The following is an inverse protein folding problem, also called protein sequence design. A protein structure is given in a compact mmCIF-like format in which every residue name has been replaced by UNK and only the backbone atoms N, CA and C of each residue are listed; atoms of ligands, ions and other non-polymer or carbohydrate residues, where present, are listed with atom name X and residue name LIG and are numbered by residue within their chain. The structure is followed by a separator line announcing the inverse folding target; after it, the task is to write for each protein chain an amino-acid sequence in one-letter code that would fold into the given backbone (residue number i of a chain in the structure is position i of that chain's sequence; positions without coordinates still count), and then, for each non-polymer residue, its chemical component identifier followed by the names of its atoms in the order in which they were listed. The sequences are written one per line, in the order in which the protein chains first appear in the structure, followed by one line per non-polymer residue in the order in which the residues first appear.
data_IF_840696200174
#
_entry.id   IF_840696200174
#
_cell.length_a   1.000
_cell.length_b   1.000
_cell.length_c   1.000
_cell.angle_alpha   90.00
_cell.angle_beta   90.00
_cell.angle_gamma   90.00
#
_symmetry.space_group_name_H-M   'P 1'
#
loop_
_entity.id
_entity.type
_entity.pdbx_description
1 polymer ?
#
# COMPACT_ATOMS: atom_id res chain seq x y z
N UNK A 1 21.66 21.16 -5.52
CA UNK A 1 20.73 19.68 -5.67
C UNK A 1 19.49 18.59 -5.41
N UNK A 2 18.97 19.97 -4.16
CA UNK A 2 17.64 19.62 -4.59
C UNK A 2 16.24 19.48 -5.50
N UNK A 3 16.68 20.79 -6.70
CA UNK A 3 15.97 21.12 -7.33
C UNK A 3 16.45 19.97 -8.29
N UNK A 4 17.84 19.61 -9.03
CA UNK A 4 18.23 18.60 -9.92
C UNK A 4 17.12 17.22 -9.53
N UNK A 5 17.43 17.10 -8.10
CA UNK A 5 16.75 15.75 -7.50
C UNK A 5 14.69 15.60 -8.06
N UNK A 6 14.05 16.56 -7.45
CA UNK A 6 12.86 17.12 -7.86
C UNK A 6 12.50 16.53 -9.68
N UNK A 7 13.37 17.19 -10.37
CA UNK A 7 13.49 16.97 -11.98
C UNK A 7 13.39 15.62 -12.15
N UNK A 8 14.26 14.83 -11.42
CA UNK A 8 14.68 13.50 -11.83
C UNK A 8 13.42 12.28 -11.11
N UNK A 9 13.11 12.47 -9.94
CA UNK A 9 11.68 11.90 -9.32
C UNK A 9 10.72 12.03 -9.07
N UNK A 10 9.90 13.39 -9.91
CA UNK A 10 9.21 14.41 -9.72
C UNK A 10 8.88 14.74 -9.44
N UNK A 11 7.19 15.60 -9.36
CA UNK A 11 6.92 16.34 -8.53
C UNK A 11 5.68 16.04 -7.32
N UNK A 12 5.22 16.11 -6.18
CA UNK A 12 4.32 16.23 -5.03
C UNK A 12 3.43 15.68 -6.18
N UNK A 13 2.14 15.16 -6.26
CA UNK A 13 1.18 15.49 -6.95
C UNK A 13 0.11 15.24 -5.66
N UNK A 14 -0.43 16.70 -5.50
CA UNK A 14 -1.58 16.90 -4.93
C UNK A 14 -2.64 16.20 -4.96
N UNK A 15 -3.65 15.85 -4.22
CA UNK A 15 -5.30 15.63 -4.05
C UNK A 15 -4.99 14.08 -4.83
N UNK A 16 -4.21 13.48 -4.76
CA UNK A 16 -4.73 11.65 -4.79
C UNK A 16 -4.91 10.89 -3.93
N UNK A 17 -6.52 10.58 -4.18
CA UNK A 17 -6.77 9.54 -2.75
C UNK A 17 -5.70 8.34 -2.59
N UNK A 18 -5.19 7.99 -1.50
CA UNK A 18 -4.06 6.79 -1.17
C UNK A 18 -4.79 5.26 -2.27
N UNK A 19 -5.90 5.21 -1.83
CA UNK A 19 -6.62 3.83 -2.63
C UNK A 19 -6.76 3.81 -3.85
N UNK A 20 -6.41 5.26 -4.84
CA UNK A 20 -6.49 5.43 -6.61
C UNK A 20 -4.79 5.17 -6.18
N UNK A 21 -3.73 5.78 -6.13
CA UNK A 21 -2.43 5.68 -6.28
C UNK A 21 -1.87 3.88 -5.71
N UNK A 22 -2.15 3.86 -5.04
CA UNK A 22 -1.81 2.21 -4.41
C UNK A 22 -2.36 0.88 -5.56
N UNK A 23 -3.61 1.36 -6.53
CA UNK A 23 -4.17 1.07 -7.17
C UNK A 23 -3.54 0.57 -8.45
N UNK A 24 -3.20 2.42 -8.81
CA UNK A 24 -2.21 2.47 -10.30
C UNK A 24 -1.17 1.48 -9.94
N UNK A 25 -0.36 1.72 -8.91
CA UNK A 25 1.32 1.28 -9.02
C UNK A 25 0.74 -0.10 -8.73
N UNK A 26 0.06 -0.79 -8.39
CA UNK A 26 -0.39 -2.21 -8.20
C UNK A 26 -0.58 -2.82 -9.18
N UNK A 27 -1.08 -2.07 -10.49
CA UNK A 27 -1.48 -2.66 -12.26
C UNK A 27 0.28 -2.74 -12.61
N UNK A 28 0.85 -1.49 -12.39
CA UNK A 28 2.30 -1.34 -13.07
C UNK A 28 3.24 -1.87 -12.79
N UNK A 29 3.28 -2.71 -10.91
CA UNK A 29 4.02 -3.69 -10.78
C UNK A 29 3.08 -5.13 -11.54
N UNK A 30 2.61 -5.21 -11.45
CA UNK A 30 1.69 -6.62 -12.13
C UNK A 30 2.34 -6.60 -13.68
N UNK A 31 2.49 -5.47 -14.09
CA UNK A 31 3.11 -5.40 -16.07
C UNK A 31 4.68 -6.01 -15.55
N UNK A 32 5.34 -5.24 -15.04
CA UNK A 32 6.79 -5.66 -14.57
C UNK A 32 6.68 -7.00 -14.39
N UNK A 33 5.99 -7.76 -13.70
CA UNK A 33 6.31 -9.16 -12.79
C UNK A 33 5.76 -9.86 -14.20
N UNK A 34 5.08 -9.90 -14.61
CA UNK A 34 4.47 -10.62 -16.32
C UNK A 34 5.97 -10.26 -17.27
N UNK A 35 6.62 -9.42 -17.23
CA UNK A 35 7.60 -9.06 -18.02
C UNK A 35 8.62 -9.66 -17.94
N UNK A 36 9.05 -9.61 -16.38
CA UNK A 36 10.17 -10.11 -15.90
C UNK A 36 10.02 -12.28 -16.14
N UNK A 37 8.98 -12.22 -15.31
CA UNK A 37 8.58 -13.53 -15.55
C UNK A 37 8.96 -14.66 -16.98
N UNK A 38 8.79 -13.72 -18.05
CA UNK A 38 8.88 -13.73 -19.64
C UNK A 38 10.44 -13.95 -19.69
N UNK A 39 11.22 -12.72 -18.89
CA UNK A 39 12.60 -12.73 -19.27
C UNK A 39 13.26 -14.01 -18.53
N UNK A 40 13.05 -13.72 -17.28
CA UNK A 40 13.22 -15.33 -16.41
C UNK A 40 13.58 -16.90 -17.28
N UNK A 41 12.12 -16.74 -17.82
CA UNK A 41 11.83 -17.76 -18.74
C UNK A 41 12.81 -18.01 -20.26
N UNK A 42 13.01 -17.45 -20.18
CA UNK A 42 14.16 -16.94 -21.73
C UNK A 42 15.70 -17.17 -20.86
N UNK A 43 15.77 -17.26 -19.86
CA UNK A 43 17.41 -18.12 -19.57
C UNK A 43 17.46 -19.35 -19.10
N UNK A 44 18.40 -20.06 -19.93
CA UNK A 44 18.93 -21.13 -19.69
C UNK A 44 19.02 -21.66 -18.40
N UNK A 45 18.57 -22.85 -17.49
CA UNK A 45 18.36 -23.01 -16.55
C UNK A 45 20.18 -22.97 -15.58
N UNK A 46 20.97 -23.66 -16.83
CA UNK A 46 22.09 -23.72 -16.65
C UNK A 46 22.73 -22.32 -16.27
N UNK A 47 22.48 -21.36 -16.97
CA UNK A 47 22.58 -19.42 -16.80
C UNK A 47 21.95 -19.01 -15.73
N UNK A 48 21.14 -19.65 -14.93
CA UNK A 48 20.37 -19.10 -13.77
C UNK A 48 21.51 -19.24 -12.43
N UNK A 49 22.51 -19.66 -12.66
CA UNK A 49 23.46 -19.78 -11.75
C UNK A 49 25.07 -19.36 -11.78
N UNK A 50 25.15 -19.63 -13.11
CA UNK A 50 26.94 -18.91 -13.18
C UNK A 50 26.57 -18.07 -14.28
N UNK A 51 27.73 -17.12 -13.96
CA UNK A 51 27.26 -15.53 -14.74
C UNK A 51 28.89 -15.41 -14.97
N UNK A 52 29.40 -14.20 -15.91
CA UNK A 52 30.30 -13.67 -16.14
C UNK A 52 30.67 -12.16 -15.64
N UNK A 53 30.90 -12.08 -14.35
CA UNK A 53 30.89 -10.88 -13.13
C UNK A 53 31.87 -9.50 -13.63
N UNK A 54 32.98 -10.07 -14.77
CA UNK A 54 33.85 -9.18 -15.24
C UNK A 54 34.45 -9.09 -16.04
N UNK A 55 34.72 -8.34 -17.43
CA UNK A 55 35.83 -8.12 -18.13
C UNK A 55 36.68 -7.36 -18.35
N UNK A 56 38.00 -7.33 -17.58
CA UNK A 56 39.26 -7.08 -18.07
C UNK A 56 39.82 -6.73 -19.07
N UNK A 57 39.89 -5.52 -20.09
CA UNK A 57 41.06 -5.37 -20.98
C UNK A 57 41.80 -4.99 -20.31
N UNK A 58 42.76 -5.72 -20.57
CA UNK A 58 44.15 -5.50 -20.32
C UNK A 58 44.94 -5.18 -21.88
N UNK A 59 44.58 -3.99 -22.32
CA UNK A 59 45.01 -3.06 -23.36
C UNK A 59 47.01 -2.79 -22.97
N UNK A 60 47.02 -2.79 -22.41
CA UNK A 60 48.97 -2.97 -21.99
C UNK A 60 49.41 -3.81 -20.18
N UNK A 61 49.98 -4.78 -20.57
CA UNK A 61 50.85 -5.16 -19.80
C UNK A 61 51.34 -6.51 -20.16
N UNK A 62 52.39 -7.42 -19.57
CA UNK A 62 52.99 -8.72 -19.56
C UNK A 62 51.99 -9.83 -20.31
N UNK A 63 51.06 -10.05 -20.46
CA UNK A 63 50.11 -11.01 -21.33
C UNK A 63 49.34 -9.76 -21.65
N UNK A 64 49.03 -9.20 -22.88
CA UNK A 64 47.94 -8.70 -23.29
C UNK A 64 46.57 -9.74 -23.70
N UNK A 65 45.52 -9.50 -23.33
CA UNK A 65 44.21 -10.42 -23.10
C UNK A 65 42.81 -9.75 -22.99
N UNK A 66 42.22 -10.35 -23.15
CA UNK A 66 40.59 -10.48 -22.66
C UNK A 66 40.50 -11.08 -21.20
N UNK A 67 40.52 -10.70 -19.47
CA UNK A 67 40.82 -11.86 -18.47
C UNK A 67 39.04 -11.65 -18.51
N UNK A 68 38.89 -12.79 -18.67
CA UNK A 68 36.77 -13.19 -18.05
C UNK A 68 36.63 -13.78 -16.95
N UNK A 69 36.37 -13.31 -15.96
CA UNK A 69 36.24 -13.82 -14.56
C UNK A 69 34.74 -14.31 -14.39
N UNK A 70 34.21 -15.74 -13.93
CA UNK A 70 33.26 -15.95 -13.94
C UNK A 70 32.86 -16.29 -12.60
N UNK A 71 31.93 -15.79 -11.82
CA UNK A 71 31.39 -16.12 -10.76
C UNK A 71 29.83 -16.93 -10.75
N UNK A 72 29.78 -17.86 -9.75
CA UNK A 72 28.29 -18.15 -9.23
C UNK A 72 27.46 -16.94 -8.69
N UNK A 73 27.03 -15.94 -9.58
CA UNK A 73 25.93 -15.11 -8.98
C UNK A 73 24.21 -15.45 -9.25
N UNK A 74 23.72 -15.49 -8.46
CA UNK A 74 22.23 -15.42 -8.88
C UNK A 74 21.80 -14.29 -10.37
N UNK A 75 21.37 -14.95 -11.57
CA UNK A 75 21.05 -14.28 -12.86
C UNK A 75 20.32 -12.97 -11.74
N UNK A 76 20.60 -11.59 -12.66
CA UNK A 76 20.06 -10.49 -12.33
C UNK A 76 18.74 -10.41 -12.49
N UNK A 77 17.93 -11.14 -13.78
CA UNK A 77 16.22 -11.35 -13.74
C UNK A 77 15.89 -11.85 -12.67
N UNK A 78 16.38 -12.96 -12.40
CA UNK A 78 15.64 -13.67 -11.60
C UNK A 78 15.84 -13.22 -9.74
N UNK A 79 17.08 -11.84 -9.77
CA UNK A 79 16.95 -11.41 -8.23
C UNK A 79 15.78 -10.54 -8.34
N UNK A 80 15.50 -9.73 -9.52
CA UNK A 80 15.09 -8.34 -9.93
C UNK A 80 13.21 -9.11 -9.81
N UNK A 81 13.06 -10.47 -10.40
CA UNK A 81 11.80 -10.92 -10.10
C UNK A 81 11.01 -11.30 -8.72
N UNK A 82 12.51 -11.56 -8.23
CA UNK A 82 11.57 -12.47 -6.61
C UNK A 82 11.60 -10.43 -6.00
N UNK A 83 12.29 -9.97 -5.89
CA UNK A 83 12.11 -8.50 -5.76
C UNK A 83 10.87 -7.80 -5.94
N UNK A 84 10.20 -7.84 -6.88
CA UNK A 84 9.34 -7.14 -7.35
C UNK A 84 8.27 -8.33 -7.15
N UNK A 85 8.06 -9.17 -6.77
CA UNK A 85 7.39 -10.42 -6.64
C UNK A 85 6.91 -10.25 -4.94
N UNK A 86 8.09 -9.90 -4.26
CA UNK A 86 7.58 -9.96 -2.44
C UNK A 86 7.57 -8.57 -2.80
N UNK A 87 7.56 -7.21 -3.36
CA UNK A 87 7.16 -6.08 -3.07
C UNK A 87 5.67 -5.97 -3.53
N UNK A 88 4.84 -6.84 -4.78
CA UNK A 88 3.63 -7.28 -5.15
C UNK A 88 2.82 -7.77 -4.01
N UNK A 89 3.14 -9.04 -3.13
CA UNK A 89 2.65 -9.40 -1.86
C UNK A 89 2.53 -8.45 -0.69
N UNK A 90 3.52 -7.53 -0.71
CA UNK A 90 2.78 -6.56 -0.01
C UNK A 90 2.24 -5.44 -0.20
N UNK A 91 2.39 -5.46 -1.56
CA UNK A 91 1.38 -4.35 -1.94
C UNK A 91 -0.65 -5.27 -1.77
N UNK A 92 -0.31 -6.04 -1.87
CA UNK A 92 -1.70 -7.08 -1.64
C UNK A 92 -2.43 -7.22 -0.41
N UNK A 93 -1.12 -7.28 0.56
CA UNK A 93 -1.50 -7.31 2.10
C UNK A 93 -2.34 -5.62 2.43
N UNK A 94 -1.29 -4.64 1.44
CA UNK A 94 -1.86 -3.31 1.94
C UNK A 94 -3.72 -2.88 1.65
N UNK A 95 -3.66 -3.50 -0.07
CA UNK A 95 -4.83 -3.30 -0.30
C UNK A 95 -6.09 -4.16 0.48
N UNK A 96 -5.88 -5.11 0.84
CA UNK A 96 -6.66 -5.80 1.50
C UNK A 96 -7.03 -5.46 3.24
N UNK A 97 -6.03 -4.76 3.65
CA UNK A 97 -6.07 -4.33 4.93
C UNK A 97 -6.72 -2.65 4.73
N UNK A 98 -7.06 -2.44 3.86
CA UNK A 98 -7.35 -0.99 2.83
C UNK A 98 -8.57 -1.48 3.10
N UNK A 99 -9.58 -1.93 2.32
CA UNK A 99 -10.94 -2.44 1.94
C UNK A 99 -11.42 -2.74 3.17
N UNK A 100 -10.79 -3.43 4.31
CA UNK A 100 -11.22 -4.35 4.87
C UNK A 100 -11.74 -2.53 6.34
N UNK A 101 -10.95 -2.09 6.21
CA UNK A 101 -10.94 -0.76 6.91
C UNK A 101 -11.71 0.60 6.37
N UNK A 102 -11.86 0.32 5.07
CA UNK A 102 -13.07 1.11 4.09
C UNK A 102 -14.59 0.59 4.82
N UNK A 103 -14.73 -0.49 4.54
CA UNK A 103 -16.12 -1.65 4.92
C UNK A 103 -16.66 -1.81 6.63
N UNK A 104 -15.20 -1.17 7.53
CA UNK A 104 -15.72 -1.17 8.80
C UNK A 104 -15.96 0.05 9.59
N UNK A 105 -15.63 1.22 8.43
CA UNK A 105 -16.38 2.42 8.35
C UNK A 105 -17.17 3.02 7.86
N UNK A 106 -17.72 2.25 6.71
CA UNK A 106 -19.20 2.33 6.23
C UNK A 106 -19.92 1.73 7.00
N UNK A 107 -19.61 0.76 7.56
CA UNK A 107 -20.72 -0.40 8.61
C UNK A 107 -20.99 1.01 10.13
N UNK A 108 -19.49 1.61 10.22
CA UNK A 108 -20.00 2.03 11.16
C UNK A 108 -20.81 3.44 10.86
N UNK A 109 -20.39 4.21 10.14
CA UNK A 109 -21.55 5.05 9.06
C UNK A 109 -22.70 5.09 9.00
N UNK A 110 -23.61 3.78 8.73
CA UNK A 110 -25.07 3.08 8.43
C UNK A 110 -25.19 2.75 9.93
N UNK A 111 -24.71 2.20 11.46
CA UNK A 111 -25.15 2.07 12.39
C UNK A 111 -25.29 3.35 13.02
N UNK A 112 -24.67 4.30 12.68
CA UNK A 112 -24.32 5.84 13.11
C UNK A 112 -25.73 6.49 13.13
N UNK A 113 -25.97 6.18 11.41
CA UNK A 113 -27.13 6.32 10.94
C UNK A 113 -28.74 6.08 11.79
N UNK A 114 -28.75 4.75 11.60
CA UNK A 114 -30.07 4.17 12.44
C UNK A 114 -30.15 4.68 13.67
N UNK A 115 -29.45 4.49 14.74
CA UNK A 115 -28.77 5.23 15.88
C UNK A 115 -29.54 6.23 15.82
N UNK A 116 -29.03 7.27 15.03
CA UNK A 116 -29.47 8.72 15.38
C UNK A 116 -31.03 9.05 14.99
N UNK A 117 -31.52 8.06 13.70
CA UNK A 117 -32.93 7.94 13.57
C UNK A 117 -33.41 7.44 14.80
N UNK A 118 -33.22 6.58 15.25
CA UNK A 118 -34.24 5.73 16.41
C UNK A 118 -33.90 6.73 17.60
N UNK A 119 -33.08 7.63 17.77
CA UNK A 119 -33.29 8.26 18.71
C UNK A 119 -34.16 9.28 18.81
N UNK A 120 -33.79 10.51 17.64
CA UNK A 120 -34.92 10.83 16.92
C UNK A 120 -36.17 10.65 17.35
N UNK A 121 -36.42 9.52 16.85
CA UNK A 121 -38.04 8.83 16.87
C UNK A 121 -38.22 9.04 18.27
N UNK A 122 -37.45 8.53 19.03
CA UNK A 122 -37.87 7.88 20.88
C UNK A 122 -38.01 9.60 21.26
N UNK A 123 -37.21 10.33 20.97
CA UNK A 123 -37.16 11.60 21.87
C UNK A 123 -38.76 12.29 21.02
N UNK A 124 -38.87 11.91 19.56
CA UNK A 124 -40.25 12.62 19.35
C UNK A 124 -41.53 12.15 20.21
N UNK A 125 -41.77 10.28 20.95
CA UNK A 125 -42.52 10.25 21.48
C UNK A 125 -42.77 10.57 22.86
N UNK A 126 -41.42 11.15 23.15
CA UNK A 126 -41.41 11.35 24.86
C UNK A 126 -42.43 13.14 24.77
N UNK A 127 -42.62 13.87 23.93
CA UNK A 127 -43.16 15.24 24.31
C UNK A 127 -42.55 15.86 24.63
N UNK A 128 -41.08 16.18 24.37
CA UNK A 128 -40.36 17.09 24.81
C UNK A 128 -40.92 18.35 24.52
N UNK A 129 -40.29 19.24 25.37
CA UNK A 129 -40.44 20.65 25.36
C UNK A 129 -39.98 21.25 24.17
N UNK A 130 -39.67 22.51 23.63
CA UNK A 130 -38.68 22.96 22.54
C UNK A 130 -37.38 23.07 23.29
N UNK A 131 -37.40 23.74 24.78
CA UNK A 131 -36.02 23.74 24.91
C UNK A 131 -35.33 22.50 25.45
N UNK A 132 -36.01 21.15 25.90
CA UNK A 132 -35.71 20.16 25.78
C UNK A 132 -34.74 19.46 24.46
N UNK A 133 -35.40 19.63 23.57
CA UNK A 133 -35.56 19.43 22.31
C UNK A 133 -34.07 20.39 21.99
N UNK A 134 -34.22 21.40 22.17
CA UNK A 134 -32.95 22.52 22.11
C UNK A 134 -31.58 21.64 23.04
N UNK A 135 -31.57 20.73 23.65
CA UNK A 135 -30.28 20.26 24.33
C UNK A 135 -29.98 18.64 23.71
N UNK A 136 -31.13 17.98 22.58
CA UNK A 136 -30.66 17.02 22.13
C UNK A 136 -29.26 16.45 21.32
N UNK A 137 -28.99 17.92 20.79
CA UNK A 137 -27.71 17.93 19.93
C UNK A 137 -26.52 17.45 20.62
N UNK A 138 -26.55 18.14 22.05
CA UNK A 138 -25.12 18.26 23.22
C UNK A 138 -25.18 17.16 23.98
N UNK A 139 -26.23 16.07 24.20
CA UNK A 139 -26.45 15.32 24.74
C UNK A 139 -26.16 13.76 23.86
N UNK A 140 -26.26 13.77 22.52
CA UNK A 140 -26.15 12.91 21.49
C UNK A 140 -24.60 13.26 21.09
N UNK A 141 -23.71 14.67 21.27
CA UNK A 141 -22.53 14.63 20.96
C UNK A 141 -21.79 14.10 22.41
N UNK A 142 -22.23 14.35 23.80
CA UNK A 142 -21.53 13.53 24.81
C UNK A 142 -21.46 11.94 24.81
N UNK A 143 -22.99 11.73 24.76
CA UNK A 143 -22.78 10.21 24.26
C UNK A 143 -21.99 9.54 23.16
N UNK A 144 -21.93 10.07 22.02
CA UNK A 144 -20.57 10.29 21.16
C UNK A 144 -19.67 9.97 21.71
N UNK A 145 -19.08 10.65 22.57
CA UNK A 145 -17.57 10.85 22.99
C UNK A 145 -17.48 9.59 23.91
N UNK A 146 -18.49 9.07 24.98
CA UNK A 146 -18.45 7.80 25.55
C UNK A 146 -18.38 6.54 24.74
N UNK A 147 -19.06 6.86 23.75
CA UNK A 147 -19.12 5.54 23.33
C UNK A 147 -17.88 5.03 22.65
N UNK A 148 -17.40 6.10 21.85
CA UNK A 148 -15.87 6.04 21.10
C UNK A 148 -14.88 5.35 22.02
N UNK A 149 -14.97 6.31 23.45
CA UNK A 149 -13.77 5.96 24.57
C UNK A 149 -13.81 4.59 24.60
N UNK A 150 -15.20 4.07 25.00
CA UNK A 150 -15.54 2.06 25.29
C UNK A 150 -15.35 1.69 24.83
N UNK A 151 -15.48 1.85 23.02
CA UNK A 151 -14.96 0.95 21.93
C UNK A 151 -13.58 0.43 21.57
N UNK A 152 -12.80 1.58 21.82
CA UNK A 152 -11.36 1.76 21.90
C UNK A 152 -10.65 0.71 23.08
N UNK A 153 -11.57 1.30 24.16
CA UNK A 153 -11.01 -0.13 24.89
C UNK A 153 -11.59 -1.54 24.82
N UNK A 154 -12.69 -1.88 24.57
CA UNK A 154 -13.00 -3.35 24.07
C UNK A 154 -12.34 -3.69 22.69
N UNK A 155 -12.02 -2.93 22.52
CA UNK A 155 -10.84 -3.50 21.27
C UNK A 155 -9.35 -3.66 22.14
N UNK A 156 -9.15 -2.76 23.29
CA UNK A 156 -7.32 -3.67 23.43
C UNK A 156 -7.48 -4.58 24.20
N UNK A 157 -8.78 -5.32 24.79
CA UNK A 157 -8.90 -6.55 25.84
C UNK A 157 -8.93 -7.56 24.37
#
# INVERSE_FOLDING_TARGET
MAEQAMKTFGLPIKDVPASVAILDEFAWIMGHLAWLRDRVQEVQPDALVWGKTTEDHKLAGEFPGIDTKFQAVPNVWLELYHRYHRLFLDYVKVIETLKIEQARLHLADQISTVIASRIRAFAAQLHLTEEQMALLPNAVAAMRGELTAGVIDGMAA
#
